data_IF_110608327671
#
_entry.id   IF_110608327671
#
_cell.length_a   1.000
_cell.length_b   1.000
_cell.length_c   1.000
_cell.angle_alpha   90.00
_cell.angle_beta   90.00
_cell.angle_gamma   90.00
#
_symmetry.space_group_name_H-M   'P 1'
#
loop_
_entity.id
_entity.type
_entity.pdbx_description
1 polymer ?
#
# COMPACT_ATOMS: atom_id res chain seq x y z
N UNK A 1 -21.69 23.93 1.88
CA UNK A 1 -21.76 22.29 3.07
C UNK A 1 -22.63 21.30 2.29
N UNK A 2 -22.30 20.61 1.90
CA UNK A 2 -22.84 19.13 1.40
C UNK A 2 -24.05 19.03 2.74
N UNK A 3 -25.10 18.79 2.08
CA UNK A 3 -26.51 18.40 3.23
C UNK A 3 -26.45 17.38 3.75
N UNK A 4 -25.86 16.07 2.88
CA UNK A 4 -25.64 14.39 3.20
C UNK A 4 -24.47 14.11 3.23
N UNK A 5 -23.91 13.36 3.91
CA UNK A 5 -22.73 12.98 3.85
C UNK A 5 -22.12 12.00 2.63
N UNK A 6 -21.06 12.28 2.77
CA UNK A 6 -20.58 12.27 1.23
C UNK A 6 -19.42 10.43 1.70
N UNK A 7 -20.21 9.52 0.95
CA UNK A 7 -19.62 8.00 1.28
C UNK A 7 -18.35 8.14 -0.48
N UNK A 8 -16.97 7.43 0.23
CA UNK A 8 -16.87 6.95 -1.34
C UNK A 8 -16.86 5.21 -0.89
N UNK A 9 -17.18 4.88 -2.15
CA UNK A 9 -17.54 3.67 -2.85
C UNK A 9 -16.06 2.34 -3.36
N UNK A 10 -15.24 4.20 -3.30
CA UNK A 10 -13.84 3.37 -4.36
C UNK A 10 -12.74 3.71 -3.79
N UNK A 11 -11.73 3.35 -3.00
CA UNK A 11 -10.22 3.99 -2.49
C UNK A 11 -9.44 2.83 -2.08
N UNK A 12 -8.40 2.89 -2.36
CA UNK A 12 -7.46 2.16 -2.41
C UNK A 12 -5.82 2.47 -1.60
N UNK A 13 -5.32 1.28 -1.53
CA UNK A 13 -4.43 0.72 -0.79
C UNK A 13 -3.62 0.08 -1.46
N UNK A 14 -2.83 0.86 -2.24
CA UNK A 14 -1.64 0.17 -3.05
C UNK A 14 -0.51 0.05 -2.78
N UNK A 15 0.45 -0.65 -3.34
CA UNK A 15 1.87 -0.79 -3.09
C UNK A 15 2.62 0.42 -2.67
N UNK A 16 2.66 1.59 -3.39
CA UNK A 16 3.31 2.57 -3.00
C UNK A 16 2.52 3.41 -1.49
N UNK A 17 1.68 2.85 -0.83
CA UNK A 17 1.42 3.46 0.90
C UNK A 17 1.71 2.18 1.48
N UNK A 18 1.75 0.87 1.16
CA UNK A 18 2.00 0.34 2.11
C UNK A 18 3.46 0.51 2.81
N UNK A 19 3.67 -0.16 4.18
CA UNK A 19 4.30 -0.11 4.79
C UNK A 19 5.51 -1.09 4.08
N UNK A 20 6.83 -0.82 3.89
CA UNK A 20 7.75 -1.51 2.91
C UNK A 20 8.39 -3.04 3.83
N UNK A 21 8.11 -3.06 4.89
CA UNK A 21 8.25 -4.28 5.35
C UNK A 21 6.95 -5.23 5.70
N UNK A 22 5.96 -4.92 5.23
CA UNK A 22 4.81 -5.59 5.75
C UNK A 22 4.65 -7.06 5.22
N UNK A 23 4.93 -7.88 4.45
CA UNK A 23 5.51 -8.87 4.15
C UNK A 23 6.34 -9.69 4.64
N UNK A 24 7.40 -9.14 4.59
CA UNK A 24 8.87 -9.72 5.53
C UNK A 24 8.26 -9.98 6.92
N UNK A 25 7.64 -9.17 7.54
CA UNK A 25 7.57 -9.46 9.12
C UNK A 25 6.51 -9.91 9.08
N UNK A 26 5.42 -10.36 8.42
CA UNK A 26 4.22 -11.36 8.80
C UNK A 26 3.85 -12.33 7.47
N UNK A 27 4.82 -12.84 7.03
CA UNK A 27 4.98 -14.02 6.59
C UNK A 27 5.45 -14.97 7.40
N UNK A 28 5.57 -16.36 7.29
CA UNK A 28 6.51 -17.45 7.77
C UNK A 28 7.79 -17.56 7.32
N UNK A 29 8.73 -17.71 8.26
CA UNK A 29 10.34 -17.77 7.69
C UNK A 29 10.43 -18.83 6.77
N UNK A 30 9.82 -19.56 6.27
CA UNK A 30 9.80 -20.68 5.27
C UNK A 30 9.75 -19.97 3.75
N UNK A 31 8.77 -18.82 3.72
CA UNK A 31 8.31 -18.21 2.55
C UNK A 31 8.97 -16.63 2.80
N UNK A 32 9.39 -16.26 3.25
CA UNK A 32 10.23 -15.20 3.74
C UNK A 32 11.07 -14.10 2.13
N UNK A 33 11.63 -15.05 2.05
CA UNK A 33 12.62 -14.51 0.91
C UNK A 33 11.84 -14.56 -0.51
N UNK A 34 10.54 -15.12 -0.64
CA UNK A 34 9.89 -15.41 -2.01
C UNK A 34 8.87 -14.48 -2.33
N UNK A 35 8.54 -13.47 -1.39
CA UNK A 35 7.25 -12.14 -0.65
C UNK A 35 7.90 -11.25 -1.65
N UNK A 36 6.62 -10.25 -1.98
CA UNK A 36 7.45 -8.83 -2.31
C UNK A 36 8.11 -8.26 -1.09
N UNK A 37 9.27 -7.66 -1.63
CA UNK A 37 10.22 -6.56 -0.85
C UNK A 37 10.51 -5.17 -1.38
N UNK A 38 10.74 -4.27 -0.87
CA UNK A 38 10.73 -2.75 -1.10
C UNK A 38 12.67 -2.91 -1.39
N UNK A 39 13.07 -2.87 -2.68
CA UNK A 39 14.52 -2.17 -3.24
C UNK A 39 14.79 -1.14 -3.59
N UNK A 40 16.30 -0.45 -2.90
CA UNK A 40 16.29 0.73 -3.58
C UNK A 40 17.09 0.67 -4.98
N UNK A 41 16.37 1.64 -6.03
CA UNK A 41 17.21 1.97 -7.05
C UNK A 41 17.71 3.31 -7.27
N UNK A 42 17.86 3.48 -8.15
CA UNK A 42 18.32 4.76 -8.80
C UNK A 42 17.07 5.85 -9.00
N UNK A 43 16.18 5.37 -9.42
CA UNK A 43 15.08 6.24 -9.23
C UNK A 43 14.00 6.31 -7.82
N UNK A 44 14.78 5.83 -7.08
CA UNK A 44 14.36 5.50 -5.30
C UNK A 44 13.68 4.22 -5.27
N UNK A 45 12.97 3.68 -4.06
CA UNK A 45 12.63 2.83 -3.26
C UNK A 45 10.99 2.05 -4.42
N UNK A 46 11.40 1.19 -4.37
CA UNK A 46 10.56 0.27 -5.55
C UNK A 46 10.21 -0.92 -4.51
N UNK A 47 8.68 -1.52 -5.02
CA UNK A 47 8.32 -3.17 -4.72
C UNK A 47 8.94 -3.75 -5.69
N UNK A 48 9.72 -4.95 -5.53
CA UNK A 48 10.07 -6.36 -6.46
C UNK A 48 9.29 -7.57 -5.91
N UNK A 49 9.42 -8.45 -6.71
CA UNK A 49 9.06 -9.64 -6.86
C UNK A 49 9.75 -10.85 -7.78
N UNK A 50 10.41 -11.75 -7.29
CA UNK A 50 11.07 -12.27 -8.50
C UNK A 50 11.85 -12.08 -9.64
N UNK A 51 12.59 -10.42 -8.87
CA UNK A 51 13.12 -9.86 -10.11
C UNK A 51 12.48 -8.74 -11.01
N UNK A 52 10.81 -8.75 -10.55
CA UNK A 52 9.48 -8.35 -11.90
C UNK A 52 10.21 -6.93 -10.46
N UNK A 53 9.68 -5.64 -11.24
CA UNK A 53 9.44 -4.43 -10.72
C UNK A 53 7.54 -4.28 -10.33
N UNK A 54 7.38 -4.03 -9.31
CA UNK A 54 5.50 -4.00 -9.30
C UNK A 54 5.34 -2.50 -9.21
N UNK A 55 5.97 -1.86 -8.36
CA UNK A 55 5.30 -0.14 -8.48
C UNK A 55 6.52 0.52 -7.96
N UNK A 56 6.58 1.63 -7.71
CA UNK A 56 6.94 2.53 -6.43
C UNK A 56 6.41 2.01 -4.87
N UNK A 57 7.51 2.18 -4.00
CA UNK A 57 7.24 2.45 -2.72
C UNK A 57 7.77 3.83 -2.26
N UNK A 58 6.42 4.41 -1.93
CA UNK A 58 6.03 5.89 -1.94
C UNK A 58 5.99 6.35 -3.20
N UNK A 59 6.16 8.03 -3.02
CA UNK A 59 6.37 8.17 -4.50
C UNK A 59 7.60 8.67 -5.05
N UNK A 60 7.19 8.55 -6.67
CA UNK A 60 8.64 8.20 -7.41
C UNK A 60 9.63 9.73 -7.60
N UNK A 61 10.61 9.69 -7.26
CA UNK A 61 11.84 10.71 -7.43
C UNK A 61 11.61 11.69 -8.75
N UNK A 62 11.14 11.65 -10.15
CA UNK A 62 10.79 12.54 -10.73
C UNK A 62 9.73 13.20 -11.25
N UNK A 63 8.26 12.74 -10.22
CA UNK A 63 7.74 13.74 -9.90
C UNK A 63 7.63 14.93 -8.41
N UNK A 64 7.38 16.40 -9.57
CA UNK A 64 7.28 17.25 -8.51
C UNK A 64 8.43 17.09 -6.75
N UNK A 65 9.08 16.86 -6.84
CA UNK A 65 9.27 15.93 -4.89
C UNK A 65 9.77 17.34 -4.32
N UNK A 66 8.63 17.65 -3.40
CA UNK A 66 9.00 17.69 -2.05
C UNK A 66 9.77 16.72 -1.11
N UNK A 67 10.85 17.08 -1.09
CA UNK A 67 12.02 16.35 -0.54
C UNK A 67 12.20 15.89 0.70
N UNK A 68 10.84 16.38 1.22
CA UNK A 68 10.15 16.04 2.92
C UNK A 68 8.99 15.33 2.62
N UNK A 69 8.17 14.75 1.39
CA UNK A 69 6.97 13.82 1.30
C UNK A 69 7.32 12.78 1.05
N UNK A 70 8.11 11.79 1.50
CA UNK A 70 7.86 10.45 0.61
C UNK A 70 6.74 9.67 0.07
N UNK A 71 5.57 10.15 -0.09
CA UNK A 71 4.22 10.22 -0.54
C UNK A 71 3.60 8.72 0.07
N UNK A 72 4.07 8.67 1.19
CA UNK A 72 3.19 7.58 2.05
C UNK A 72 1.99 8.02 3.09
N UNK A 73 1.65 9.46 2.99
CA UNK A 73 0.66 10.27 3.83
C UNK A 73 -0.83 9.53 3.84
N UNK A 74 -1.17 9.12 2.61
CA UNK A 74 -2.59 7.60 2.71
C UNK A 74 -2.84 6.98 2.97
N UNK A 75 -1.66 6.07 3.26
CA UNK A 75 -1.34 4.82 4.25
C UNK A 75 -0.84 4.99 5.75
N UNK A 76 -1.35 6.31 6.00
CA UNK A 76 -1.20 6.47 7.93
C UNK A 76 -2.61 7.05 8.04
N UNK A 77 -3.33 5.85 9.35
CA UNK A 77 -4.63 6.46 9.26
C UNK A 77 -4.84 8.08 9.66
N UNK A 78 -4.27 8.29 11.05
CA UNK A 78 -4.52 9.76 11.09
C UNK A 78 -4.39 10.75 9.94
N UNK A 79 -3.50 10.53 9.21
CA UNK A 79 -3.50 11.44 7.72
C UNK A 79 -4.59 11.39 6.98
N UNK A 80 -5.39 10.03 6.92
CA UNK A 80 -6.36 9.73 5.98
C UNK A 80 -7.44 10.71 7.19
N UNK A 81 -7.54 10.17 8.17
CA UNK A 81 -8.77 10.92 8.56
C UNK A 81 -8.54 12.59 8.53
N UNK A 82 -7.85 13.31 8.37
CA UNK A 82 -7.13 14.55 8.36
C UNK A 82 -7.95 14.71 7.11
N UNK A 83 -7.33 13.66 5.70
CA UNK A 83 -7.66 14.38 4.47
C UNK A 83 -9.48 14.08 4.49
N UNK A 84 -10.36 13.10 4.99
CA UNK A 84 -11.22 13.03 4.86
C UNK A 84 -12.11 14.05 5.78
N UNK A 85 -11.77 14.72 6.72
CA UNK A 85 -12.07 16.02 6.80
C UNK A 85 -12.15 16.95 6.04
N UNK A 86 -10.82 17.20 5.20
CA UNK A 86 -10.79 17.72 4.50
C UNK A 86 -11.86 17.61 3.23
N UNK A 87 -11.62 16.59 2.76
CA UNK A 87 -12.80 16.13 1.07
C UNK A 87 -14.72 16.48 1.14
N UNK A 88 -14.71 16.31 3.16
CA UNK A 88 -15.86 16.15 3.38
C UNK A 88 -16.39 14.49 2.89
N UNK A 89 -15.86 14.08 2.98
CA UNK A 89 -15.79 12.39 3.06
C UNK A 89 -15.80 11.61 4.48
N UNK A 90 -17.21 11.48 4.88
CA UNK A 90 -17.62 10.28 6.27
C UNK A 90 -16.98 9.05 6.04
N UNK A 91 -17.27 8.56 4.62
CA UNK A 91 -16.83 7.09 5.09
C UNK A 91 -16.61 6.09 3.98
N UNK A 92 -14.88 5.39 4.33
CA UNK A 92 -14.64 5.16 2.58
C UNK A 92 -14.54 3.63 2.48
N UNK A 93 -15.18 2.99 1.48
CA UNK A 93 -14.52 1.56 1.02
C UNK A 93 -13.48 1.81 0.62
N UNK A 94 -12.49 0.76 1.24
CA UNK A 94 -10.99 0.87 0.57
C UNK A 94 -10.57 -0.97 0.65
N UNK A 95 -9.79 -0.82 -0.94
CA UNK A 95 -10.01 -1.84 -1.40
C UNK A 95 -8.20 -2.25 -1.45
N UNK A 96 -7.40 -3.67 -1.49
CA UNK A 96 -6.27 -3.25 -1.68
C UNK A 96 -5.24 -3.11 -3.37
N UNK A 97 -4.21 -3.55 -3.84
CA UNK A 97 -4.27 -3.46 -4.86
C UNK A 97 -5.11 -4.24 -6.15
N UNK A 98 -5.82 -2.92 -7.45
CA UNK A 98 -6.95 -3.46 -8.09
C UNK A 98 -6.71 -4.74 -9.11
N UNK A 99 -5.85 -5.32 -8.96
CA UNK A 99 -5.19 -6.37 -9.88
C UNK A 99 -5.15 -7.68 -8.59
N UNK A 100 -5.36 -7.62 -7.43
CA UNK A 100 -4.54 -8.42 -6.29
C UNK A 100 -3.19 -8.62 -6.70
N UNK A 101 -2.22 -9.31 -5.34
CA UNK A 101 -1.40 -9.44 -4.74
C UNK A 101 -0.68 -10.17 -6.42
N UNK A 102 0.18 -9.88 -7.40
CA UNK A 102 1.05 -10.17 -8.21
C UNK A 102 1.70 -11.44 -8.19
N UNK A 103 1.82 -12.15 -7.35
CA UNK A 103 2.37 -13.56 -6.99
C UNK A 103 1.62 -14.52 -7.71
N UNK A 104 2.88 -15.49 -8.77
CA UNK A 104 2.19 -16.39 -9.31
C UNK A 104 1.36 -17.74 -8.81
N UNK A 105 2.50 -18.42 -7.61
CA UNK A 105 2.07 -19.33 -7.04
C UNK A 105 1.29 -19.19 -5.98
N UNK A 106 0.46 -20.02 -5.87
CA UNK A 106 -0.95 -20.06 -5.01
C UNK A 106 -0.73 -20.03 -3.58
N UNK A 107 -0.07 -20.72 -3.11
CA UNK A 107 -0.04 -21.22 -2.11
C UNK A 107 0.97 -19.53 -1.12
N UNK A 108 1.94 -19.43 -1.95
CA UNK A 108 2.77 -18.05 -1.63
C UNK A 108 1.62 -16.44 -1.43
N UNK A 109 1.06 -16.95 -2.61
CA UNK A 109 -0.11 -15.68 -2.74
C UNK A 109 -1.18 -15.90 -1.61
N UNK A 110 -1.44 -16.76 -1.04
CA UNK A 110 -1.89 -17.01 0.32
C UNK A 110 -1.50 -16.38 1.86
N UNK A 111 -0.28 -16.73 1.67
CA UNK A 111 0.49 -16.33 2.76
C UNK A 111 0.60 -14.72 2.53
N UNK A 112 0.74 -14.17 1.41
CA UNK A 112 0.98 -13.12 0.97
C UNK A 112 -0.31 -12.17 1.56
N UNK A 113 -1.48 -12.54 0.92
CA UNK A 113 -2.65 -11.96 0.98
C UNK A 113 -3.26 -11.98 2.49
N UNK A 114 -2.58 -12.88 3.07
CA UNK A 114 -3.28 -13.18 4.60
C UNK A 114 -2.33 -12.28 5.55
N UNK A 115 -1.24 -11.87 5.03
CA UNK A 115 -0.46 -10.79 5.90
C UNK A 115 -1.07 -9.74 5.33
N UNK A 116 -1.32 -9.35 4.28
CA UNK A 116 -1.88 -7.95 4.12
C UNK A 116 -3.58 -8.01 4.72
N UNK A 117 -4.09 -8.91 4.59
CA UNK A 117 -5.50 -8.72 5.51
C UNK A 117 -5.64 -8.06 6.79
N UNK A 118 -4.64 -9.11 7.75
CA UNK A 118 -4.36 -8.88 8.81
C UNK A 118 -3.78 -7.40 9.28
N UNK A 119 -2.52 -7.13 8.18
CA UNK A 119 -2.29 -5.62 8.61
C UNK A 119 -3.48 -4.86 8.37
N UNK A 120 -3.81 -5.15 7.37
CA UNK A 120 -5.30 -4.25 6.71
C UNK A 120 -6.42 -3.81 7.79
N UNK A 121 -6.79 -4.79 8.61
CA UNK A 121 -7.75 -4.92 10.34
C UNK A 121 -7.31 -4.16 10.93
N UNK A 122 -5.64 -3.63 11.26
CA UNK A 122 -4.96 -3.70 12.51
C UNK A 122 -5.02 -1.97 11.85
N UNK A 123 -4.66 -1.34 10.76
CA UNK A 123 -4.85 -0.38 10.27
C UNK A 123 -6.19 0.89 10.11
#
# INVERSE_FOLDING_TARGET
MLTEPLISADDHMDFNVLPPELFVDRVPALVREHVPTVQDTDDGPVWMLGGVQLGPSGRRSKALVTQDDPGFRPGQPHSRLEDMDRDGVYTHVVYGPPLGLPVPDAELRAYCQRAYNDWAAEF
#
